data_IF_818203680080
#
_entry.id   IF_818203680080
#
_cell.length_a   1.000
_cell.length_b   1.000
_cell.length_c   1.000
_cell.angle_alpha   90.00
_cell.angle_beta   90.00
_cell.angle_gamma   90.00
#
_symmetry.space_group_name_H-M   'P 1'
#
loop_
_entity.id
_entity.type
_entity.pdbx_description
1 polymer ?
#
# COMPACT_ATOMS: atom_id res chain seq x y z
N UNK A 1 4.90 -14.25 -11.02
CA UNK A 1 3.51 -14.56 -11.08
C UNK A 1 2.59 -13.88 -9.53
N UNK A 2 2.82 -13.10 -9.62
CA UNK A 2 2.30 -12.76 -7.93
C UNK A 2 0.44 -11.27 -8.89
N UNK A 3 0.43 -11.34 -9.76
CA UNK A 3 -0.68 -10.82 -10.17
C UNK A 3 -2.46 -10.76 -9.74
N UNK A 4 -2.19 -12.12 -8.96
CA UNK A 4 -3.39 -13.22 -8.52
C UNK A 4 -4.15 -12.12 -7.12
N UNK A 5 -3.41 -11.37 -6.06
CA UNK A 5 -3.30 -11.15 -4.97
C UNK A 5 -4.52 -9.42 -4.91
N UNK A 6 -4.20 -8.89 -5.91
CA UNK A 6 -4.91 -7.34 -6.01
C UNK A 6 -6.36 -7.51 -6.13
N UNK A 7 -6.56 -8.34 -7.55
CA UNK A 7 -8.19 -8.78 -7.33
C UNK A 7 -9.13 -9.07 -6.14
N UNK A 8 -8.77 -10.12 -5.23
CA UNK A 8 -9.95 -10.60 -4.64
C UNK A 8 -10.26 -10.03 -3.37
N UNK A 9 -9.71 -8.91 -3.15
CA UNK A 9 -10.01 -7.91 -2.07
C UNK A 9 -11.30 -7.29 -2.11
N UNK A 10 -11.56 -6.46 -3.65
CA UNK A 10 -12.84 -6.16 -3.91
C UNK A 10 -13.90 -7.01 -3.58
N UNK A 11 -13.81 -7.94 -4.82
CA UNK A 11 -14.52 -9.13 -4.42
C UNK A 11 -14.67 -9.51 -3.39
N UNK A 12 -13.71 -9.83 -2.16
CA UNK A 12 -14.50 -10.24 -0.81
C UNK A 12 -15.24 -9.54 -0.25
N UNK A 13 -14.63 -7.95 -0.28
CA UNK A 13 -15.45 -7.30 0.43
C UNK A 13 -16.63 -6.87 -0.17
N UNK A 14 -17.02 -6.86 -1.22
CA UNK A 14 -18.11 -6.50 -2.14
C UNK A 14 -18.91 -8.10 -2.11
N UNK A 15 -18.35 -8.99 -2.12
CA UNK A 15 -19.42 -10.33 -1.70
C UNK A 15 -20.29 -10.08 -0.51
N UNK A 16 -19.28 -9.41 0.74
CA UNK A 16 -20.08 -9.71 1.92
C UNK A 16 -20.77 -8.22 2.02
N UNK A 17 -21.06 -7.49 1.10
CA UNK A 17 -22.70 -6.42 1.20
C UNK A 17 -23.24 -7.45 0.06
N UNK A 18 -23.03 -8.09 -0.54
CA UNK A 18 -24.10 -8.50 -1.53
C UNK A 18 -24.82 -9.76 -0.59
N UNK A 19 -23.93 -10.62 0.38
CA UNK A 19 -24.58 -11.51 1.27
C UNK A 19 -25.69 -11.15 2.07
N UNK A 20 -25.01 -9.76 2.77
CA UNK A 20 -26.33 -8.93 3.64
C UNK A 20 -27.23 -8.32 3.33
N UNK A 21 -26.92 -7.74 1.93
CA UNK A 21 -28.15 -7.33 1.23
C UNK A 21 -29.22 -8.67 0.82
N UNK A 22 -28.90 -10.29 0.33
CA UNK A 22 -29.82 -11.11 0.21
C UNK A 22 -30.58 -11.25 1.72
N UNK A 23 -29.62 -11.34 2.88
CA UNK A 23 -30.27 -12.05 4.44
C UNK A 23 -30.93 -10.56 4.94
N UNK A 24 -31.23 -9.71 4.34
CA UNK A 24 -31.83 -8.11 4.54
C UNK A 24 -32.97 -8.38 3.77
N UNK A 25 -32.78 -8.52 2.53
CA UNK A 25 -34.04 -8.41 1.72
C UNK A 25 -34.87 -9.88 2.31
N UNK A 26 -34.21 -10.83 2.56
CA UNK A 26 -35.22 -12.31 2.75
C UNK A 26 -36.14 -12.02 4.02
N UNK A 27 -35.65 -11.56 5.01
CA UNK A 27 -36.79 -11.55 5.98
C UNK A 27 -36.66 -10.67 7.24
N UNK A 28 -36.32 -8.82 6.90
CA UNK A 28 -35.82 -8.30 7.74
C UNK A 28 -37.16 -7.25 8.24
N UNK A 29 -38.15 -7.11 7.57
CA UNK A 29 -39.11 -6.15 7.18
C UNK A 29 -39.46 -5.84 8.52
N UNK A 30 -39.17 -6.92 9.89
CA UNK A 30 -39.43 -6.93 11.26
C UNK A 30 -38.02 -6.46 12.40
N UNK A 31 -37.13 -6.25 11.28
CA UNK A 31 -35.81 -6.30 12.43
C UNK A 31 -36.06 -4.73 12.71
N UNK A 32 -35.40 -4.69 14.14
CA UNK A 32 -35.36 -3.44 15.07
C UNK A 32 -34.39 -2.72 14.77
N UNK A 33 -34.41 -1.18 14.49
CA UNK A 33 -33.60 -0.24 14.04
C UNK A 33 -32.29 -0.50 15.38
N UNK A 34 -32.62 -0.88 15.89
CA UNK A 34 -30.86 -0.97 16.71
C UNK A 34 -30.49 -2.23 16.61
N UNK A 35 -30.70 -3.20 15.90
CA UNK A 35 -30.12 -4.55 15.40
C UNK A 35 -29.38 -4.12 13.78
N UNK A 36 -30.43 -3.17 13.13
CA UNK A 36 -29.57 -2.91 11.84
C UNK A 36 -28.12 -2.03 12.13
N UNK A 37 -28.75 -0.80 13.33
CA UNK A 37 -27.34 0.04 13.41
C UNK A 37 -26.32 -1.21 13.92
N UNK A 38 -26.88 -2.07 14.54
CA UNK A 38 -25.29 -3.34 14.95
C UNK A 38 -24.52 -3.66 14.22
N UNK A 39 -25.42 -4.62 13.27
CA UNK A 39 -24.95 -4.97 11.77
C UNK A 39 -24.01 -4.01 11.24
N UNK A 40 -24.59 -2.54 11.08
CA UNK A 40 -23.75 -0.98 9.85
C UNK A 40 -22.91 -1.10 10.88
N UNK A 41 -22.86 -0.74 12.28
CA UNK A 41 -21.37 -0.66 12.70
C UNK A 41 -20.49 -1.78 13.41
N UNK A 42 -20.33 -3.25 12.80
CA UNK A 42 -19.97 -4.41 12.74
C UNK A 42 -19.38 -4.33 11.50
N UNK A 43 -20.00 -3.86 10.54
CA UNK A 43 -19.53 -4.24 9.12
C UNK A 43 -18.19 -3.03 8.89
N UNK A 44 -18.61 -2.03 9.36
CA UNK A 44 -17.74 -0.73 9.16
C UNK A 44 -16.64 -1.45 10.28
N UNK A 45 -16.46 -1.74 11.27
CA UNK A 45 -15.49 -1.99 11.85
C UNK A 45 -14.45 -3.31 11.19
N UNK A 46 -15.24 -3.95 10.67
CA UNK A 46 -14.50 -5.43 9.80
C UNK A 46 -14.02 -4.53 8.71
N UNK A 47 -14.34 -3.73 7.88
CA UNK A 47 -14.23 -3.09 6.64
C UNK A 47 -12.89 -2.44 7.29
N UNK A 48 -12.72 -1.78 8.51
CA UNK A 48 -11.76 -1.27 9.02
C UNK A 48 -10.39 -2.02 9.29
N UNK A 49 -10.88 -2.82 9.74
CA UNK A 49 -9.55 -3.52 10.12
C UNK A 49 -8.95 -4.71 9.14
N UNK A 50 -9.99 -4.85 8.05
CA UNK A 50 -9.34 -5.26 6.78
C UNK A 50 -8.52 -4.08 6.08
N UNK A 51 -8.77 -3.37 5.86
CA UNK A 51 -7.98 -2.01 5.01
C UNK A 51 -6.58 -1.56 6.42
N UNK A 52 -6.98 -1.58 7.12
CA UNK A 52 -5.86 -1.44 7.98
C UNK A 52 -5.17 -2.61 7.77
N UNK A 53 -5.05 -3.87 8.31
CA UNK A 53 -3.99 -5.17 7.89
C UNK A 53 -3.72 -5.17 6.57
N UNK A 54 -4.37 -4.40 5.35
CA UNK A 54 -4.12 -4.40 3.76
C UNK A 54 -2.71 -3.58 3.75
N UNK A 55 -3.30 -2.44 4.44
CA UNK A 55 -2.46 -0.98 4.53
C UNK A 55 -0.73 -1.16 5.12
N UNK A 56 -0.89 -1.94 6.63
CA UNK A 56 -0.03 -2.69 6.96
C UNK A 56 1.22 -3.40 5.81
N UNK A 57 0.27 -4.29 5.23
CA UNK A 57 0.81 -5.37 4.17
C UNK A 57 1.46 -4.14 3.48
N UNK A 58 1.47 -3.41 2.55
CA UNK A 58 1.58 -2.91 1.55
C UNK A 58 2.99 -1.68 2.08
N UNK A 59 2.51 -1.30 3.00
CA UNK A 59 4.09 -0.39 3.87
C UNK A 59 5.12 -1.18 3.92
N UNK A 60 4.68 -2.70 4.35
CA UNK A 60 5.79 -3.61 4.84
C UNK A 60 6.82 -4.07 3.58
N UNK A 61 5.95 -4.04 2.47
CA UNK A 61 6.41 -4.38 0.78
C UNK A 61 7.37 -3.47 0.36
N UNK A 62 6.46 -1.81 0.76
CA UNK A 62 7.07 -0.77 0.40
C UNK A 62 8.69 -0.96 0.89
N UNK A 63 8.90 -0.85 2.12
CA UNK A 63 9.68 -0.76 3.29
C UNK A 63 11.02 -1.90 2.93
N UNK A 64 10.15 -3.41 2.37
CA UNK A 64 11.59 -4.24 1.99
C UNK A 64 11.69 -4.01 0.10
N UNK A 65 11.06 -3.10 -0.31
CA UNK A 65 11.56 -2.86 -1.66
C UNK A 65 12.41 -1.48 -1.52
N UNK A 66 11.87 -0.57 -0.65
CA UNK A 66 12.79 0.79 -0.71
C UNK A 66 14.57 0.26 -0.10
N UNK A 67 14.72 -0.69 1.20
CA UNK A 67 15.72 -1.27 1.58
C UNK A 67 16.28 -2.35 0.99
N UNK A 68 15.87 -2.95 -0.25
CA UNK A 68 16.54 -3.54 -1.09
C UNK A 68 17.49 -2.62 -2.09
N UNK A 69 16.69 -1.86 -2.24
CA UNK A 69 17.63 -0.52 -3.17
C UNK A 69 18.40 0.18 -2.27
N UNK A 70 19.17 -0.18 -1.42
CA UNK A 70 20.29 0.78 -0.15
C UNK A 70 19.54 1.94 0.22
N UNK A 71 18.18 2.54 0.32
CA UNK A 71 17.71 3.52 0.58
C UNK A 71 17.57 3.48 1.70
N UNK A 72 17.03 4.62 2.82
CA UNK A 72 16.74 4.17 4.28
C UNK A 72 15.40 4.22 4.15
N UNK A 73 14.55 3.57 4.78
CA UNK A 73 13.09 3.77 4.55
C UNK A 73 12.92 4.65 6.04
N UNK A 74 11.85 5.88 5.91
CA UNK A 74 11.24 6.54 6.69
C UNK A 74 9.68 6.14 7.06
N UNK A 75 8.81 6.13 6.28
CA UNK A 75 7.77 5.84 6.51
C UNK A 75 6.54 5.58 5.22
N UNK A 76 5.50 5.23 5.15
CA UNK A 76 5.09 5.40 3.78
C UNK A 76 3.39 5.84 4.02
N UNK A 77 2.43 6.60 3.53
CA UNK A 77 1.18 6.64 4.03
C UNK A 77 0.37 5.53 1.91
N UNK A 78 -0.20 4.52 2.73
CA UNK A 78 -1.35 4.28 1.31
C UNK A 78 -2.94 5.06 1.88
N UNK A 79 -3.11 5.63 0.71
CA UNK A 79 -4.32 6.08 0.50
C UNK A 79 -5.53 4.95 0.34
N UNK A 80 -6.55 4.40 0.10
CA UNK A 80 -7.60 3.44 0.27
C UNK A 80 -8.77 4.14 -0.17
N UNK A 81 -10.11 3.87 -1.17
CA UNK A 81 -11.13 4.40 -1.75
C UNK A 81 -11.90 3.26 -0.38
N UNK A 82 -12.47 3.75 0.46
CA UNK A 82 -13.45 2.86 1.50
C UNK A 82 -14.49 3.47 1.09
N UNK A 83 -14.94 4.23 0.38
CA UNK A 83 -16.76 4.57 0.26
C UNK A 83 -17.14 3.18 -1.08
N UNK A 84 -18.10 2.53 -0.09
CA UNK A 84 -18.87 1.45 -0.46
C UNK A 84 -19.75 1.95 -1.93
N UNK A 85 -20.16 2.79 -1.95
CA UNK A 85 -20.80 3.34 -3.09
C UNK A 85 -19.76 3.92 -4.59
N UNK A 86 -18.46 3.72 -3.90
CA UNK A 86 -17.71 3.79 -5.47
C UNK A 86 -17.14 2.56 -6.18
N UNK A 87 -16.97 3.02 -7.07
CA UNK A 87 -16.96 1.94 -8.53
C UNK A 87 -15.18 1.65 -8.13
N UNK A 88 -14.29 2.43 -7.17
CA UNK A 88 -13.39 1.94 -7.06
C UNK A 88 -12.85 1.49 -5.75
N UNK A 89 -14.09 1.15 -4.73
CA UNK A 89 -13.97 0.50 -3.56
C UNK A 89 -13.06 -0.43 -3.13
N UNK A 90 -12.20 0.03 -2.52
CA UNK A 90 -11.25 -1.35 -1.76
C UNK A 90 -9.67 -1.02 -2.96
N UNK A 91 -9.95 0.24 -4.05
CA UNK A 91 -8.56 0.61 -5.05
C UNK A 91 -7.41 1.71 -3.81
N UNK A 92 -6.37 0.88 -4.33
CA UNK A 92 -5.43 2.04 -3.99
C UNK A 92 -5.70 3.25 -5.08
N UNK A 93 -5.61 4.99 -3.91
CA UNK A 93 -5.89 5.81 -4.46
C UNK A 93 -5.04 6.67 -4.86
N UNK A 94 -4.13 6.90 -3.88
CA UNK A 94 -2.86 7.21 -3.81
C UNK A 94 -1.23 6.52 -2.73
N UNK A 95 -0.45 6.76 -3.06
CA UNK A 95 0.88 5.95 -2.58
C UNK A 95 1.59 7.48 -2.07
N UNK A 96 2.25 7.50 -0.45
CA UNK A 96 3.24 8.62 -0.69
C UNK A 96 4.67 7.82 0.34
N UNK A 97 5.94 8.22 -0.13
CA UNK A 97 6.97 7.26 0.78
C UNK A 97 7.67 8.57 0.90
N UNK A 98 8.37 8.27 2.39
CA UNK A 98 9.59 9.04 2.94
C UNK A 98 10.72 7.90 2.94
N UNK A 99 11.54 8.37 1.99
CA UNK A 99 12.99 7.59 2.25
C UNK A 99 14.26 8.54 2.50
N UNK A 100 15.31 8.19 3.06
CA UNK A 100 16.05 8.87 3.45
C UNK A 100 17.23 8.53 2.63
N UNK A 101 18.58 8.84 2.31
CA UNK A 101 19.96 8.47 1.62
C UNK A 101 20.48 7.77 3.01
N UNK A 102 20.91 6.26 2.51
CA UNK A 102 21.78 6.15 3.50
C UNK A 102 22.96 6.33 3.07
N UNK A 103 23.62 7.06 4.28
CA UNK A 103 25.21 7.32 3.55
C UNK A 103 25.97 6.49 4.04
N UNK A 104 26.61 6.89 3.05
CA UNK A 104 28.07 5.29 2.69
C UNK A 104 28.75 5.24 4.30
N UNK A 105 28.86 6.12 5.30
CA UNK A 105 29.24 5.89 6.32
C UNK A 105 29.10 4.61 7.16
N UNK A 106 27.54 4.24 7.19
CA UNK A 106 27.08 3.04 7.78
C UNK A 106 27.64 1.78 7.79
N UNK A 107 28.33 1.24 6.70
CA UNK A 107 28.77 0.24 5.99
C UNK A 107 30.08 0.22 7.00
N UNK A 108 30.43 -0.96 8.10
CA UNK A 108 31.36 -1.45 8.73
C UNK A 108 32.33 -2.22 7.52
N UNK A 109 33.08 -1.73 6.63
CA UNK A 109 34.16 -1.55 5.49
C UNK A 109 35.10 -2.40 6.23
N UNK A 110 35.67 -3.59 5.77
CA UNK A 110 36.54 -3.86 6.04
C UNK A 110 37.45 -3.68 4.58
N UNK A 111 38.58 -2.97 4.54
CA UNK A 111 39.24 -1.90 3.39
C UNK A 111 40.12 -3.45 2.78
N UNK A 112 39.58 -3.24 1.83
CA UNK A 112 40.16 -3.79 0.86
C UNK A 112 41.04 -3.10 -0.50
N UNK A 113 41.66 -2.84 -1.04
CA UNK A 113 42.31 -1.97 -2.17
C UNK A 113 41.49 -1.84 -2.96
N UNK A 114 40.74 -1.59 -3.09
CA UNK A 114 39.86 -1.56 -5.18
C UNK A 114 40.52 -0.52 -5.67
N UNK A 115 40.69 -0.91 -6.70
CA UNK A 115 41.09 -0.11 -7.40
C UNK A 115 39.91 1.11 -8.32
N UNK A 116 40.10 2.02 -7.61
CA UNK A 116 38.82 2.84 -8.22
C UNK A 116 38.78 3.08 -9.71
N UNK A 117 37.94 2.53 -10.70
CA UNK A 117 37.72 2.42 -11.51
C UNK A 117 36.54 4.29 -11.51
N UNK A 118 36.59 5.58 -12.03
CA UNK A 118 36.38 6.49 -11.82
C UNK A 118 34.49 6.48 -12.41
N UNK A 119 33.72 5.87 -11.61
CA UNK A 119 32.14 6.13 -11.47
C UNK A 119 31.78 5.42 -9.89
N UNK A 120 31.60 6.47 -9.09
CA UNK A 120 31.01 6.28 -7.64
C UNK A 120 29.76 5.49 -7.64
N UNK A 121 29.89 4.49 -7.48
CA UNK A 121 27.99 3.36 -7.74
C UNK A 121 27.53 4.31 -6.39
N UNK A 122 28.03 4.73 -5.32
CA UNK A 122 26.97 5.70 -4.60
C UNK A 122 26.12 6.84 -4.86
N UNK A 123 26.14 7.40 -5.87
CA UNK A 123 25.42 8.59 -6.23
C UNK A 123 24.49 7.94 -7.35
N UNK A 124 23.82 7.15 -6.43
CA UNK A 124 22.07 7.05 -7.43
C UNK A 124 21.65 8.53 -6.93
N UNK A 125 21.73 8.63 -7.89
CA UNK A 125 20.41 10.26 -8.18
C UNK A 125 19.68 10.50 -7.71
N UNK A 126 19.01 11.44 -6.70
CA UNK A 126 17.67 11.02 -6.13
C UNK A 126 16.32 11.28 -6.82
N UNK A 127 17.06 11.42 -8.44
CA UNK A 127 16.04 11.50 -9.25
C UNK A 127 15.60 10.29 -10.10
N UNK A 128 17.00 9.41 -10.08
CA UNK A 128 16.96 7.98 -10.62
C UNK A 128 16.23 7.16 -8.94
N UNK A 129 16.54 7.76 -8.03
CA UNK A 129 15.64 6.52 -6.68
C UNK A 129 14.18 6.78 -6.89
N UNK A 130 13.61 7.87 -7.18
CA UNK A 130 12.28 8.20 -7.07
C UNK A 130 11.57 7.90 -8.13
N UNK A 131 12.71 7.72 -9.37
CA UNK A 131 11.72 7.10 -11.03
C UNK A 131 11.47 5.96 -10.30
N UNK A 132 12.82 5.00 -9.92
CA UNK A 132 12.26 3.16 -9.70
C UNK A 132 11.44 3.30 -8.56
N UNK A 133 11.37 3.75 -7.82
CA UNK A 133 10.34 3.37 -6.15
C UNK A 133 8.64 4.00 -7.35
N UNK A 134 8.63 5.20 -8.29
CA UNK A 134 7.69 5.43 -8.57
C UNK A 134 7.09 4.25 -9.60
N UNK A 135 7.80 3.83 -10.01
CA UNK A 135 8.21 2.70 -11.37
C UNK A 135 7.46 1.62 -10.67
N UNK A 136 8.77 0.93 -10.00
CA UNK A 136 7.52 -0.39 -9.33
C UNK A 136 6.62 -0.20 -8.51
N UNK A 137 6.24 1.03 -7.64
CA UNK A 137 5.11 0.98 -7.17
C UNK A 137 3.81 1.50 -8.66
N UNK A 138 3.96 1.65 -9.25
CA UNK A 138 2.88 2.06 -10.50
C UNK A 138 2.51 0.48 -11.10
N UNK A 139 3.61 -0.09 -11.43
CA UNK A 139 3.66 -1.21 -12.20
C UNK A 139 3.25 -2.56 -10.82
N UNK A 140 3.34 -2.79 -9.81
CA UNK A 140 2.97 -3.13 -8.86
C UNK A 140 1.44 -3.38 -8.59
N UNK A 141 1.12 -2.05 -8.55
CA UNK A 141 -0.30 -1.65 -7.72
C UNK A 141 -1.26 -1.11 -9.00
N UNK A 142 -0.82 -1.21 -10.11
CA UNK A 142 -1.36 -0.76 -11.05
C UNK A 142 -2.07 0.64 -10.71
N UNK A 143 -1.14 1.51 -10.18
CA UNK A 143 -1.40 3.02 -9.88
C UNK A 143 -0.93 4.12 -10.71
N UNK A 144 -1.77 5.18 -10.94
CA UNK A 144 -1.29 5.83 -12.18
C UNK A 144 0.40 6.74 -10.59
N UNK A 145 1.29 6.56 -11.57
CA UNK A 145 2.47 8.10 -10.99
C UNK A 145 1.88 9.15 -11.16
N UNK A 146 1.12 9.82 -11.01
CA UNK A 146 0.79 10.76 -10.36
C UNK A 146 0.08 10.62 -9.21
N UNK A 147 -0.71 9.63 -8.63
CA UNK A 147 -0.70 9.61 -7.12
C UNK A 147 0.42 8.55 -6.77
N UNK A 148 1.36 9.05 -7.07
CA UNK A 148 2.72 8.33 -6.33
C UNK A 148 3.26 9.06 -5.92
N UNK A 149 3.54 9.82 -4.82
CA UNK A 149 4.74 10.76 -3.95
C UNK A 149 5.92 10.19 -3.32
N UNK A 150 6.99 10.73 -3.87
CA UNK A 150 8.46 9.88 -3.56
C UNK A 150 9.27 11.06 -2.66
N UNK A 151 9.22 11.52 -1.27
CA UNK A 151 10.28 12.55 -0.61
C UNK A 151 11.54 11.78 -0.18
N UNK A 152 12.52 12.57 -0.70
CA UNK A 152 14.06 12.54 -0.27
C UNK A 152 14.27 13.72 1.04
N UNK A 153 14.33 12.75 1.91
CA UNK A 153 14.90 13.65 3.19
C UNK A 153 16.17 13.28 3.63
#
# INVERSE_FOLDING_TARGET
MVILLIRPLGELIGATDNYNKIYLQAGVDEMSAELKAGLEAANEERSRIVVGEYTDKINSDIQEYVTGLGAGYKDSSVTIDTDASSETFGQITGITVNVTRKSAYDRNHIDVDKIVIDRDPDDMNEELLSIRIKNYLSDFYNLSKRNIYVNIV
#
